data_IF_537220963746
#
_entry.id   IF_537220963746
#
_cell.length_a   1.000
_cell.length_b   1.000
_cell.length_c   1.000
_cell.angle_alpha   90.00
_cell.angle_beta   90.00
_cell.angle_gamma   90.00
#
_symmetry.space_group_name_H-M   'P 1'
#
loop_
_entity.id
_entity.type
_entity.pdbx_description
1 polymer ?
#
# COMPACT_ATOMS: atom_id res chain seq x y z
N UNK A 1 10.73 -16.07 -37.24
CA UNK A 1 9.52 -15.72 -36.53
C UNK A 1 9.66 -16.19 -35.26
N UNK A 2 9.84 -17.12 -34.74
CA UNK A 2 9.81 -17.77 -33.45
C UNK A 2 10.21 -16.32 -31.86
N UNK A 3 10.98 -15.58 -32.28
CA UNK A 3 11.45 -15.25 -31.30
C UNK A 3 10.60 -14.02 -30.66
N UNK A 4 9.31 -13.48 -31.34
CA UNK A 4 8.61 -12.14 -31.17
C UNK A 4 7.55 -12.68 -30.58
N UNK A 5 7.28 -13.93 -30.91
CA UNK A 5 5.84 -14.56 -29.71
C UNK A 5 5.94 -14.69 -28.75
N UNK A 6 7.41 -15.17 -28.04
CA UNK A 6 8.50 -15.26 -26.50
C UNK A 6 8.14 -14.03 -26.26
N UNK A 7 8.39 -13.04 -26.73
CA UNK A 7 8.46 -11.55 -26.22
C UNK A 7 7.33 -10.99 -25.61
N UNK A 8 5.90 -11.37 -26.52
CA UNK A 8 4.83 -10.85 -26.28
C UNK A 8 4.12 -11.37 -24.95
N UNK A 9 3.80 -12.60 -25.07
CA UNK A 9 3.38 -13.65 -24.33
C UNK A 9 4.58 -13.26 -22.52
N UNK A 10 5.57 -13.03 -22.76
CA UNK A 10 6.40 -12.58 -21.54
C UNK A 10 6.13 -10.78 -20.89
N UNK A 11 5.53 -10.06 -22.02
CA UNK A 11 5.33 -8.75 -21.67
C UNK A 11 4.16 -9.21 -21.02
N UNK A 12 2.86 -9.58 -21.68
CA UNK A 12 1.26 -10.07 -21.05
C UNK A 12 1.72 -10.45 -19.42
N UNK A 13 2.43 -11.49 -19.54
CA UNK A 13 2.46 -11.67 -18.29
C UNK A 13 3.11 -10.85 -17.28
N UNK A 14 3.70 -9.94 -17.66
CA UNK A 14 4.37 -9.28 -16.39
C UNK A 14 3.06 -8.19 -16.41
N UNK A 15 2.39 -7.40 -17.50
CA UNK A 15 1.53 -6.46 -17.10
C UNK A 15 0.44 -6.99 -16.45
N UNK A 16 0.05 -8.58 -16.54
CA UNK A 16 -0.90 -8.98 -15.69
C UNK A 16 -0.77 -9.12 -14.15
N UNK A 17 1.06 -9.71 -14.12
CA UNK A 17 1.60 -9.12 -12.38
C UNK A 17 1.18 -8.39 -12.07
N UNK A 18 1.63 -7.10 -12.61
CA UNK A 18 1.55 -5.50 -12.20
C UNK A 18 0.36 -4.94 -11.76
N UNK A 19 -0.21 -5.52 -12.79
CA UNK A 19 -1.65 -5.15 -12.73
C UNK A 19 -2.60 -5.48 -11.28
N UNK A 20 -2.66 -6.83 -11.23
CA UNK A 20 -2.43 -7.61 -10.00
C UNK A 20 -2.27 -7.36 -8.89
N UNK A 21 -0.59 -6.69 -8.58
CA UNK A 21 -0.07 -6.13 -7.89
C UNK A 21 -1.00 -5.19 -7.34
N UNK A 22 -1.49 -4.53 -7.78
CA UNK A 22 -2.12 -3.21 -7.24
C UNK A 22 -3.48 -3.35 -7.05
N UNK A 23 -4.31 -3.87 -8.06
CA UNK A 23 -5.76 -3.96 -8.07
C UNK A 23 -6.31 -4.63 -6.96
N UNK A 24 -5.30 -5.91 -6.29
CA UNK A 24 -6.29 -6.67 -5.88
C UNK A 24 -5.60 -6.04 -3.82
N UNK A 25 -4.95 -5.06 -3.48
CA UNK A 25 -4.67 -4.27 -2.14
C UNK A 25 -5.65 -3.19 -2.55
N UNK A 26 -5.78 -3.03 -3.76
CA UNK A 26 -6.79 -1.58 -3.94
C UNK A 26 -8.35 -2.09 -3.80
N UNK A 27 -8.68 -2.89 -4.58
CA UNK A 27 -10.02 -3.41 -4.42
C UNK A 27 -10.55 -3.76 -2.80
N UNK A 28 -9.48 -4.18 -2.09
CA UNK A 28 -9.24 -4.75 -1.08
C UNK A 28 -9.56 -3.63 -0.04
N UNK A 29 -8.50 -2.58 0.07
CA UNK A 29 -9.09 -1.84 1.01
C UNK A 29 -10.01 -0.31 0.85
N UNK A 30 -10.43 -0.75 -0.84
CA UNK A 30 -12.17 0.05 -0.85
C UNK A 30 -13.30 -1.13 -0.52
N UNK A 31 -12.94 -2.61 -0.64
CA UNK A 31 -14.03 -3.18 0.36
C UNK A 31 -14.48 -2.56 1.73
N UNK A 32 -12.84 -3.10 2.47
CA UNK A 32 -13.17 -2.84 3.51
C UNK A 32 -13.32 -1.18 4.46
N UNK A 33 -12.78 -0.12 3.28
CA UNK A 33 -13.30 0.92 3.51
C UNK A 33 -14.71 1.26 3.24
N UNK A 34 -15.64 0.87 2.42
CA UNK A 34 -16.72 0.60 1.92
C UNK A 34 -17.69 -0.18 3.21
N UNK A 35 -16.61 -1.12 3.83
CA UNK A 35 -17.38 -1.67 5.05
C UNK A 35 -17.37 -0.83 6.61
N UNK A 36 -16.39 -0.68 6.83
CA UNK A 36 -16.20 0.29 7.78
C UNK A 36 -16.92 2.05 7.43
N UNK A 37 -16.71 2.18 6.26
CA UNK A 37 -17.59 3.85 6.60
C UNK A 37 -18.53 4.15 5.06
N UNK A 38 -19.20 3.02 5.02
CA UNK A 38 -20.46 3.21 3.79
C UNK A 38 -19.69 4.16 2.82
N UNK A 39 -20.84 4.79 2.22
CA UNK A 39 -20.35 5.07 0.67
C UNK A 39 -19.70 6.54 0.29
N UNK A 40 -19.13 6.91 2.07
CA UNK A 40 -17.99 7.76 2.44
C UNK A 40 -16.59 7.08 1.88
N UNK A 41 -16.51 5.88 1.52
CA UNK A 41 -15.36 5.54 1.26
C UNK A 41 -15.03 5.85 -0.62
N UNK A 42 -16.19 6.40 -0.82
CA UNK A 42 -15.63 6.77 -2.79
C UNK A 42 -15.79 8.16 -2.61
N UNK A 43 -16.15 9.01 -1.96
CA UNK A 43 -15.88 10.14 -1.81
C UNK A 43 -14.28 10.85 -1.86
N UNK A 44 -14.27 11.57 -2.62
CA UNK A 44 -12.87 11.99 -3.07
C UNK A 44 -12.91 13.24 -1.65
N UNK A 45 -14.19 13.65 -0.88
CA UNK A 45 -13.90 14.97 -0.25
C UNK A 45 -14.11 14.18 1.28
N UNK A 46 -14.07 12.97 1.45
CA UNK A 46 -14.19 12.01 2.85
C UNK A 46 -12.34 11.36 3.02
N UNK A 47 -12.45 11.51 4.62
CA UNK A 47 -10.98 10.55 4.87
C UNK A 47 -11.04 9.48 4.86
N UNK A 48 -12.21 8.66 4.21
CA UNK A 48 -12.39 7.17 3.91
C UNK A 48 -11.59 7.30 2.76
N UNK A 49 -11.54 7.52 1.64
CA UNK A 49 -10.96 7.71 0.82
C UNK A 49 -9.44 7.36 0.40
N UNK A 50 -8.80 8.07 1.63
CA UNK A 50 -7.74 7.49 1.84
C UNK A 50 -7.33 6.27 2.25
N UNK A 51 -8.13 5.47 3.02
CA UNK A 51 -8.00 3.85 2.40
C UNK A 51 -7.57 3.48 1.00
N UNK A 52 -8.15 4.11 0.90
CA UNK A 52 -8.16 3.50 -1.19
C UNK A 52 -7.16 3.87 -1.99
N UNK A 53 -6.35 5.46 -1.21
CA UNK A 53 -5.72 5.87 -2.23
C UNK A 53 -4.16 5.23 -1.50
N UNK A 54 -3.99 4.60 0.23
CA UNK A 54 -2.76 4.21 0.44
C UNK A 54 -2.72 2.75 0.23
N UNK A 55 -4.14 2.36 -0.01
CA UNK A 55 -4.22 0.94 -0.84
C UNK A 55 -3.41 1.18 -1.96
N UNK A 56 -3.52 1.78 -3.01
CA UNK A 56 -3.15 1.63 -4.46
C UNK A 56 -1.28 1.84 -4.36
N UNK A 57 -0.91 3.04 -3.51
CA UNK A 57 0.13 3.08 -3.12
C UNK A 57 1.14 2.36 -2.44
N UNK A 58 0.75 1.58 -1.66
CA UNK A 58 1.35 0.15 -1.52
C UNK A 58 1.55 -0.67 -2.65
N UNK A 59 0.43 -0.61 -2.94
CA UNK A 59 0.17 -1.59 -4.70
C UNK A 59 1.27 -1.05 -5.61
N UNK A 60 1.60 -0.19 -5.89
CA UNK A 60 2.89 0.51 -6.83
C UNK A 60 4.03 0.41 -5.88
N UNK A 61 4.39 0.28 -4.82
CA UNK A 61 5.22 0.26 -4.06
C UNK A 61 5.81 -1.29 -3.70
N UNK A 62 5.09 -2.08 -3.88
CA UNK A 62 5.11 -3.58 -4.20
C UNK A 62 5.91 -3.83 -5.19
N UNK A 63 4.99 -3.21 -6.22
CA UNK A 63 5.05 -3.07 -7.44
C UNK A 63 6.81 -3.20 -8.11
N UNK A 64 7.00 -1.76 -7.17
CA UNK A 64 8.69 -1.28 -7.62
C UNK A 64 9.41 -2.02 -6.59
N UNK A 65 8.96 -2.42 -5.55
CA UNK A 65 10.02 -3.24 -4.55
C UNK A 65 10.47 -4.67 -5.21
N UNK A 66 9.56 -5.05 -5.74
CA UNK A 66 9.65 -6.72 -6.20
C UNK A 66 10.79 -6.59 -7.96
N UNK A 67 10.29 -5.36 -8.69
CA UNK A 67 11.54 -5.22 -9.11
C UNK A 67 12.47 -4.48 -9.98
N UNK A 68 12.79 -3.38 -8.40
CA UNK A 68 14.43 -3.00 -8.84
C UNK A 68 14.76 -2.99 -7.75
N UNK A 69 16.07 -2.33 -7.45
CA UNK A 69 16.69 -2.73 -5.87
C UNK A 69 16.05 -1.63 -4.91
N UNK A 70 16.53 -1.43 -4.06
CA UNK A 70 16.41 -1.02 -3.12
C UNK A 70 16.33 0.78 -3.26
N UNK A 71 17.65 1.15 -3.47
CA UNK A 71 17.80 2.40 -4.18
C UNK A 71 16.70 2.84 -5.47
N UNK A 72 15.31 2.26 -5.93
CA UNK A 72 14.45 2.53 -6.76
C UNK A 72 13.41 2.22 -6.33
N UNK A 73 13.44 1.27 -4.98
CA UNK A 73 12.47 1.50 -4.17
C UNK A 73 12.11 3.18 -3.36
N UNK A 74 13.42 3.86 -2.72
CA UNK A 74 13.22 4.64 -2.51
C UNK A 74 13.42 6.31 -3.43
N UNK A 75 13.30 5.27 -4.40
CA UNK A 75 13.46 6.90 -5.64
C UNK A 75 11.55 6.79 -6.08
N UNK A 76 11.20 5.80 -5.90
CA UNK A 76 9.71 5.78 -5.95
C UNK A 76 9.18 6.34 -4.95
N UNK A 77 9.33 6.08 -3.51
CA UNK A 77 8.89 6.80 -2.69
C UNK A 77 8.89 8.29 -2.65
N UNK A 78 10.07 8.71 -3.01
CA UNK A 78 10.47 10.12 -3.28
C UNK A 78 9.67 11.05 -4.29
N UNK A 79 9.25 10.09 -5.70
CA UNK A 79 8.56 10.89 -6.85
C UNK A 79 7.41 10.42 -6.14
N UNK A 80 6.55 9.59 -4.82
CA UNK A 80 5.03 9.50 -4.51
C UNK A 80 5.39 10.83 -3.99
N UNK A 81 5.88 11.18 -3.07
CA UNK A 81 5.97 12.25 -1.62
C UNK A 81 5.91 13.42 -2.29
N UNK A 82 7.04 13.86 -3.67
CA UNK A 82 6.75 15.16 -3.87
C UNK A 82 5.80 15.43 -4.76
N UNK A 83 5.30 14.12 -5.61
CA UNK A 83 3.82 13.87 -6.32
C UNK A 83 2.83 14.78 -5.58
N UNK A 84 2.51 13.98 -4.28
CA UNK A 84 1.65 14.40 -3.31
C UNK A 84 1.56 15.97 -2.43
N UNK A 85 3.05 16.08 -2.11
CA UNK A 85 3.32 17.70 -2.07
C UNK A 85 2.92 19.00 -3.02
N UNK A 86 3.11 18.17 -4.47
CA UNK A 86 2.96 18.98 -5.44
C UNK A 86 1.33 19.44 -5.91
N UNK A 87 0.89 18.29 -5.59
CA UNK A 87 -0.95 18.43 -5.85
C UNK A 87 -1.60 19.04 -4.31
N UNK A 88 -0.87 19.66 -3.20
CA UNK A 88 -1.38 20.19 -2.06
C UNK A 88 -0.97 21.66 -1.77
N UNK A 89 -1.09 22.58 -3.00
CA UNK A 89 0.25 24.02 -3.01
C UNK A 89 -0.73 24.80 -2.21
N UNK A 90 0.00 25.31 -0.91
CA UNK A 90 -0.92 26.05 -0.28
C UNK A 90 -1.18 24.99 1.45
N UNK A 91 -1.03 23.66 1.05
CA UNK A 91 -0.78 23.09 2.46
C UNK A 91 0.48 23.47 3.84
N UNK A 92 -0.41 23.60 5.23
CA UNK A 92 0.92 23.85 5.96
C UNK A 92 1.18 23.40 6.00
N UNK A 93 2.67 23.66 6.54
CA UNK A 93 3.96 23.28 7.07
C UNK A 93 3.59 21.49 7.88
N UNK A 94 2.48 21.44 9.01
CA UNK A 94 1.81 19.81 9.30
C UNK A 94 1.43 19.15 8.26
N UNK A 95 0.78 20.03 7.43
CA UNK A 95 0.15 18.52 6.63
C UNK A 95 1.23 17.79 5.90
N UNK A 96 2.28 18.94 5.27
CA UNK A 96 3.90 18.28 4.54
C UNK A 96 4.45 17.31 5.23
N UNK A 97 4.89 17.35 7.14
CA UNK A 97 5.43 16.68 7.53
C UNK A 97 4.24 15.47 7.93
N UNK A 98 3.15 15.66 8.10
CA UNK A 98 2.37 14.34 8.22
C UNK A 98 2.32 13.44 7.17
N UNK A 99 2.35 14.42 5.42
CA UNK A 99 2.50 13.52 4.29
C UNK A 99 3.68 12.55 4.08
N UNK A 100 5.13 13.22 4.44
CA UNK A 100 6.22 12.83 4.98
C UNK A 100 6.48 11.69 5.38
N UNK A 101 5.59 11.30 7.02
CA UNK A 101 5.63 10.56 8.08
C UNK A 101 4.67 9.21 7.66
N UNK A 102 3.75 9.72 6.34
CA UNK A 102 3.08 8.59 6.02
C UNK A 102 3.40 8.09 5.01
N UNK A 103 4.80 8.25 4.40
CA UNK A 103 5.31 7.96 3.12
C UNK A 103 5.84 6.78 3.67
N UNK A 104 7.11 7.67 4.66
CA UNK A 104 8.16 6.49 5.51
C UNK A 104 7.64 5.25 5.88
N UNK A 105 5.83 5.81 6.62
CA UNK A 105 5.43 4.04 7.25
C UNK A 105 5.32 3.23 6.19
N UNK A 106 4.51 3.84 4.92
CA UNK A 106 4.17 3.12 3.58
C UNK A 106 5.39 2.34 3.38
N UNK A 107 6.36 2.78 3.22
CA UNK A 107 7.87 2.40 2.34
C UNK A 107 7.90 1.80 3.41
N UNK A 108 8.24 2.09 4.73
CA UNK A 108 8.67 0.81 5.58
C UNK A 108 7.87 -0.40 5.66
N UNK A 109 6.55 -0.38 5.42
CA UNK A 109 5.68 -1.64 5.46
C UNK A 109 5.83 -2.68 3.98
N UNK A 110 6.27 -1.56 3.09
CA UNK A 110 6.75 -2.27 1.98
C UNK A 110 7.82 -2.97 1.68
N UNK A 111 8.53 -2.50 2.68
CA UNK A 111 9.53 -2.64 2.74
C UNK A 111 10.47 -4.09 3.54
N UNK A 112 9.52 -4.02 4.81
CA UNK A 112 9.79 -4.89 5.49
C UNK A 112 8.79 -6.68 4.82
N UNK A 113 8.03 -6.26 3.71
CA UNK A 113 7.09 -7.35 3.78
C UNK A 113 7.36 -7.67 2.46
N UNK A 114 8.22 -6.70 1.89
CA UNK A 114 8.19 -7.40 -0.13
C UNK A 114 9.86 -7.44 0.34
N UNK A 115 10.95 -7.44 1.17
CA UNK A 115 12.46 -7.68 0.95
C UNK A 115 12.61 -8.61 2.67
N UNK A 116 12.44 -8.16 3.79
CA UNK A 116 13.07 -8.76 4.40
C UNK A 116 12.02 -10.08 4.85
N UNK A 117 10.83 -10.22 4.56
CA UNK A 117 10.35 -11.60 5.22
C UNK A 117 10.32 -12.76 4.01
N UNK A 118 10.67 -13.68 4.20
CA UNK A 118 11.52 -14.57 3.50
C UNK A 118 10.25 -14.74 2.96
N UNK A 119 10.22 -14.68 1.06
CA UNK A 119 9.09 -15.36 0.35
C UNK A 119 8.81 -17.16 0.67
N UNK A 120 8.21 -17.50 1.33
CA UNK A 120 7.79 -18.96 1.19
C UNK A 120 7.68 -19.47 -0.09
N UNK A 121 8.25 -20.85 -0.37
CA UNK A 121 7.14 -21.53 -1.69
C UNK A 121 6.32 -21.85 -1.61
N UNK A 122 5.74 -21.77 -0.56
CA UNK A 122 4.33 -22.11 -1.02
C UNK A 122 3.51 -20.86 0.05
N UNK A 123 2.84 -19.81 -0.80
CA UNK A 123 2.25 -18.33 0.27
C UNK A 123 1.06 -19.13 1.33
N UNK A 124 1.40 -19.46 2.42
CA UNK A 124 0.18 -19.47 3.22
C UNK A 124 -0.83 -18.03 3.66
N UNK A 125 -2.28 -18.47 3.43
CA UNK A 125 -3.17 -17.13 3.44
C UNK A 125 -3.05 -16.36 4.84
N UNK A 126 -3.32 -17.55 6.19
CA UNK A 126 -2.93 -16.99 7.02
C UNK A 126 -1.40 -16.06 7.51
N UNK A 127 -0.26 -16.61 7.40
CA UNK A 127 1.03 -16.36 7.33
C UNK A 127 1.12 -14.80 6.52
N UNK A 128 0.26 -15.05 5.26
CA UNK A 128 0.32 -13.87 4.89
C UNK A 128 -0.44 -12.39 5.24
N UNK A 129 -1.78 -12.70 5.52
CA UNK A 129 -2.44 -12.26 6.16
C UNK A 129 -1.99 -11.11 7.30
N UNK A 130 -1.18 -11.97 8.46
CA UNK A 130 -1.07 -11.58 9.78
C UNK A 130 0.23 -10.83 9.47
N UNK A 131 1.08 -11.11 8.44
CA UNK A 131 2.45 -10.70 8.47
C UNK A 131 1.73 -8.98 7.72
N UNK A 132 1.28 -8.79 6.95
CA UNK A 132 0.84 -7.55 6.59
C UNK A 132 0.19 -6.80 7.32
N UNK A 133 -1.12 -7.55 8.33
CA UNK A 133 -1.53 -6.67 9.28
C UNK A 133 -0.68 -6.21 10.27
N UNK A 134 0.48 -7.47 11.18
CA UNK A 134 1.29 -7.05 11.79
C UNK A 134 1.94 -5.80 11.41
N UNK A 135 3.01 -5.89 10.42
CA UNK A 135 3.73 -4.84 10.38
C UNK A 135 2.97 -2.99 10.12
N UNK A 136 1.68 -3.74 9.02
CA UNK A 136 1.12 -2.59 9.18
C UNK A 136 0.42 -1.62 10.41
N UNK A 137 -0.31 -2.43 11.50
CA UNK A 137 -0.52 -1.80 12.98
C UNK A 137 0.78 -1.59 13.24
N UNK A 138 1.80 -1.62 13.35
CA UNK A 138 3.32 -1.39 14.15
C UNK A 138 3.67 -0.51 13.48
N UNK A 139 3.71 -0.32 12.27
CA UNK A 139 4.70 1.26 11.68
C UNK A 139 3.27 2.49 11.69
N UNK A 140 2.17 2.30 11.74
CA UNK A 140 1.31 3.27 11.83
C UNK A 140 1.08 3.50 13.19
N UNK A 141 1.28 2.76 14.01
CA UNK A 141 1.18 2.93 15.49
C UNK A 141 2.37 3.85 15.66
N UNK A 142 3.70 3.87 15.16
CA UNK A 142 4.88 4.18 15.37
C UNK A 142 4.94 5.45 15.07
N UNK A 143 4.26 5.42 13.44
CA UNK A 143 4.24 6.67 12.53
C UNK A 143 2.87 8.58 13.64
N UNK A 144 2.00 7.41 14.27
CA UNK A 144 1.48 8.26 15.06
C UNK A 144 1.89 8.38 16.73
N UNK A 145 2.50 7.76 17.21
CA UNK A 145 3.49 8.25 18.18
C UNK A 145 4.76 9.31 17.58
N UNK A 146 5.01 9.16 16.61
CA UNK A 146 6.18 10.21 16.27
C UNK A 146 5.36 11.70 15.91
N UNK A 147 4.18 11.68 15.52
CA UNK A 147 3.19 12.96 15.20
C UNK A 147 3.10 13.25 16.54
N UNK A 148 3.05 12.43 17.96
CA UNK A 148 2.88 12.96 19.39
C UNK A 148 4.18 13.57 19.77
N UNK A 149 5.30 13.45 19.14
CA UNK A 149 6.37 13.88 20.01
C UNK A 149 6.34 15.21 19.01
N UNK A 150 6.14 15.32 17.79
CA UNK A 150 6.74 16.79 16.92
C UNK A 150 5.48 17.51 17.08
N UNK A 151 4.42 17.23 17.97
CA UNK A 151 3.59 18.49 17.47
C UNK A 151 2.39 17.91 19.17
N UNK A 152 1.82 19.02 19.77
CA UNK A 152 0.86 19.06 20.45
C UNK A 152 0.20 17.90 20.33
N UNK A 153 -0.67 17.36 21.40
CA UNK A 153 -1.51 16.36 21.14
C UNK A 153 -3.02 17.31 20.88
N UNK A 154 -3.10 18.33 21.18
CA UNK A 154 -4.53 19.21 20.50
C UNK A 154 -4.45 18.99 18.79
N UNK A 155 -3.38 19.62 18.43
CA UNK A 155 -3.12 19.69 17.12
C UNK A 155 -3.24 17.91 15.76
N UNK A 156 -2.51 17.27 16.69
CA UNK A 156 -2.71 15.95 16.02
C UNK A 156 -3.51 15.14 16.44
N UNK A 157 -4.74 15.19 17.32
CA UNK A 157 -5.72 14.64 17.40
C UNK A 157 -6.56 14.34 16.38
N UNK A 158 -6.82 15.06 15.35
CA UNK A 158 -8.12 14.58 13.69
C UNK A 158 -6.95 13.98 13.04
N UNK A 159 -5.42 14.36 12.52
CA UNK A 159 -4.56 12.75 11.96
C UNK A 159 -4.72 11.56 13.07
N UNK A 160 -4.33 11.87 14.40
CA UNK A 160 -4.30 10.38 15.41
C UNK A 160 -5.25 9.47 15.14
N UNK A 161 -6.71 10.08 15.32
CA UNK A 161 -8.00 9.20 14.94
C UNK A 161 -8.05 8.74 13.46
N UNK A 162 -8.04 9.91 12.44
CA UNK A 162 -7.42 9.13 11.18
C UNK A 162 -5.82 7.92 11.12
N UNK A 163 -4.90 8.05 11.53
CA UNK A 163 -3.89 6.85 11.32
C UNK A 163 -4.82 5.33 12.70
N UNK A 164 -5.55 6.07 13.66
CA UNK A 164 -6.01 4.76 14.05
C UNK A 164 -7.02 3.75 13.42
N UNK A 165 -7.92 4.71 12.54
CA UNK A 165 -9.16 4.36 11.44
C UNK A 165 -8.56 3.75 10.21
N UNK A 166 -7.26 4.46 9.55
CA UNK A 166 -6.02 3.78 9.10
C UNK A 166 -5.38 2.49 8.95
N UNK A 167 -4.91 2.17 10.49
CA UNK A 167 -4.10 1.42 11.06
C UNK A 167 -5.18 0.10 10.95
N UNK A 168 -5.95 0.13 11.21
CA UNK A 168 -6.98 -1.39 11.28
C UNK A 168 -7.52 -1.32 9.98
N UNK A 169 -7.84 -0.44 8.92
CA UNK A 169 -9.23 -0.50 7.92
C UNK A 169 -8.22 -0.94 6.55
N UNK A 170 -7.13 0.11 6.92
CA UNK A 170 -5.92 -0.09 5.77
C UNK A 170 -5.52 -1.63 6.22
N UNK A 171 -4.84 -1.94 6.79
CA UNK A 171 -3.80 -3.02 7.77
C UNK A 171 -4.29 -4.10 7.14
N UNK A 172 -5.77 -3.99 7.85
CA UNK A 172 -6.82 -5.39 7.14
C UNK A 172 -7.18 -5.69 5.58
N UNK A 173 -7.11 -4.58 4.99
CA UNK A 173 -7.20 -3.90 3.01
C UNK A 173 -6.15 -4.78 2.63
N UNK A 174 -4.96 -4.61 3.16
CA UNK A 174 -3.57 -4.68 2.64
C UNK A 174 -3.60 -6.42 2.90
N UNK A 175 -3.51 -6.60 3.87
CA UNK A 175 -3.30 -7.91 4.76
C UNK A 175 -4.20 -8.78 3.87
N UNK A 176 -5.77 -8.82 3.92
CA UNK A 176 -6.64 -9.51 2.52
C UNK A 176 -6.38 -9.59 1.46
N UNK A 177 -5.72 -8.13 0.63
CA UNK A 177 -5.74 -8.28 -0.84
C UNK A 177 -4.47 -9.34 -1.11
N UNK A 178 -3.07 -9.00 -0.46
CA UNK A 178 -1.78 -9.34 -0.48
C UNK A 178 -2.14 -10.81 -0.38
N UNK A 179 -2.96 -11.47 0.80
CA UNK A 179 -3.55 -12.63 0.91
C UNK A 179 -3.91 -13.40 -0.29
N UNK A 180 -5.17 -12.78 -0.49
CA UNK A 180 -5.91 -12.62 -1.66
C UNK A 180 -5.27 -13.12 -3.29
N UNK A 181 -4.46 -12.54 -3.44
CA UNK A 181 -3.23 -12.19 -4.58
C UNK A 181 -2.47 -13.67 -4.69
N UNK A 182 -1.62 -13.60 -3.35
CA UNK A 182 -1.06 -15.27 -3.50
C UNK A 182 -1.29 -16.17 -3.75
N UNK A 183 -2.65 -16.11 -3.35
CA UNK A 183 -3.57 -17.11 -3.61
C UNK A 183 -4.39 -17.04 -4.80
N UNK A 184 -5.11 -16.33 -5.51
CA UNK A 184 -5.58 -16.04 -6.95
C UNK A 184 -4.61 -15.90 -8.33
N UNK A 185 -3.26 -15.17 -7.74
CA UNK A 185 -2.47 -15.05 -8.78
C UNK A 185 -2.25 -15.99 -9.66
N UNK A 186 -1.64 -17.51 -9.31
CA UNK A 186 -1.53 -18.19 -10.04
C UNK A 186 -2.22 -19.15 -11.07
N UNK A 187 -3.57 -18.74 -10.42
CA UNK A 187 -5.11 -19.36 -11.66
C UNK A 187 -5.11 -18.42 -12.58
N UNK A 188 -4.93 -17.09 -12.47
CA UNK A 188 -4.62 -15.85 -13.70
C UNK A 188 -3.72 -15.62 -14.60
N UNK A 189 -2.65 -15.93 -13.72
CA UNK A 189 -1.29 -16.04 -14.71
C UNK A 189 -1.27 -17.71 -15.33
N UNK A 190 -1.80 -18.52 -15.17
CA UNK A 190 -2.03 -20.14 -15.88
C UNK A 190 -3.38 -20.06 -16.82
N UNK A 191 -4.32 -19.03 -16.72
CA UNK A 191 -5.21 -19.21 -17.70
C UNK A 191 -4.83 -18.28 -19.26
N UNK A 192 -3.46 -17.64 -19.01
CA UNK A 192 -3.03 -16.79 -19.85
C UNK A 192 -1.54 -17.57 -20.16
N UNK A 193 -1.10 -18.57 -20.75
CA UNK A 193 -0.58 -19.33 -20.76
C UNK A 193 -0.81 -20.73 -21.77
#
# INVERSE_FOLDING_TARGET
MQKTDQAILSQGSWAVEGVLTVTFPTAACLLTARMAFGARAISPASPAFQVVVNGFLVGVLVFAARRWRSAGLLTAAVVLTVGMLGFAPGASARVAVHTIVLMIALTGIVFVNARLLPRPSRPSFWRTFLAWAAVSIALYFLAGMLLLLLFRAAEVAPFLRLYARLSTALGLGLALGFALRGRLAPVFCRGTA
#
